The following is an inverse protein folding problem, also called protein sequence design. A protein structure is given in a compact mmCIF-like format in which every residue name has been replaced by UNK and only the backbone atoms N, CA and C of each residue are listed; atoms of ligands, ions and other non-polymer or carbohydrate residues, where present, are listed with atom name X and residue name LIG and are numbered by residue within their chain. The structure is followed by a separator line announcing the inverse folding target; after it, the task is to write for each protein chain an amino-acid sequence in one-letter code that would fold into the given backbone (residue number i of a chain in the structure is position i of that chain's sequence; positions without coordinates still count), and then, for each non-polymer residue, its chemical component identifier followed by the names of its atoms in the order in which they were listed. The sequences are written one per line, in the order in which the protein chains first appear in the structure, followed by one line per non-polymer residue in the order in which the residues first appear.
data_IF_611887364569
#
_entry.id   IF_611887364569
#
_cell.length_a   1.000
_cell.length_b   1.000
_cell.length_c   1.000
_cell.angle_alpha   90.00
_cell.angle_beta   90.00
_cell.angle_gamma   90.00
#
_symmetry.space_group_name_H-M   'P 1'
#
loop_
_entity.id
_entity.type
_entity.pdbx_description
1 polymer ?
#
# COMPACT_ATOMS: atom_id res chain seq x y z
N UNK A 1 6.39 28.79 -26.29
CA UNK A 1 5.66 29.42 -24.93
C UNK A 1 5.91 28.06 -23.76
N UNK A 2 6.03 29.01 -23.01
CA UNK A 2 6.68 28.40 -22.04
C UNK A 2 5.46 27.26 -21.21
N UNK A 3 6.68 26.08 -20.73
CA UNK A 3 6.00 24.70 -20.28
C UNK A 3 6.07 25.24 -18.70
N UNK A 4 5.07 25.92 -18.52
CA UNK A 4 4.26 26.41 -17.06
C UNK A 4 4.65 24.75 -16.15
N UNK A 5 5.72 24.85 -15.29
CA UNK A 5 5.66 23.73 -14.43
C UNK A 5 4.15 23.63 -13.52
N UNK A 6 3.83 22.13 -13.01
CA UNK A 6 2.39 21.62 -12.31
C UNK A 6 2.37 22.67 -11.51
N UNK A 7 1.63 23.59 -11.41
CA UNK A 7 1.07 24.42 -10.32
C UNK A 7 -0.14 23.31 -9.40
N UNK A 8 0.42 22.90 -8.37
CA UNK A 8 -0.29 22.18 -7.13
C UNK A 8 -0.50 20.78 -7.27
N UNK A 9 0.62 19.83 -6.77
CA UNK A 9 0.84 18.70 -6.55
C UNK A 9 -0.21 18.12 -5.78
N UNK A 10 -1.31 17.72 -6.80
CA UNK A 10 -2.22 16.97 -6.35
C UNK A 10 -2.32 15.13 -7.05
N UNK A 11 -2.92 14.32 -5.76
CA UNK A 11 -2.01 12.96 -6.32
C UNK A 11 -3.56 12.93 -6.98
N UNK A 12 -3.70 12.02 -7.86
CA UNK A 12 -5.23 11.64 -9.07
C UNK A 12 -5.51 10.65 -8.50
N UNK A 13 -5.07 9.51 -7.73
CA UNK A 13 -5.18 8.34 -7.08
C UNK A 13 -5.31 8.76 -5.57
N UNK A 14 -6.82 8.83 -5.16
CA UNK A 14 -6.85 8.77 -3.52
C UNK A 14 -7.48 6.93 -3.40
N UNK A 15 -7.19 6.40 -2.27
CA UNK A 15 -7.37 4.86 -2.04
C UNK A 15 -7.59 4.28 -3.14
N UNK A 16 -6.87 3.70 -3.93
CA UNK A 16 -6.68 3.13 -5.09
C UNK A 16 -7.19 3.21 -6.56
N UNK A 17 -7.90 4.62 -6.47
CA UNK A 17 -9.17 4.96 -7.08
C UNK A 17 -8.57 6.11 -7.80
N UNK A 18 -8.75 6.14 -9.21
CA UNK A 18 -8.35 7.59 -9.64
C UNK A 18 -9.56 8.53 -9.48
N UNK A 19 -8.95 9.41 -9.08
CA UNK A 19 -10.00 10.95 -8.74
C UNK A 19 -9.89 11.87 -9.90
N UNK A 20 -8.75 11.78 -10.25
CA UNK A 20 -8.62 13.12 -11.35
C UNK A 20 -7.97 12.62 -12.79
N UNK A 21 -8.82 12.65 -14.11
CA UNK A 21 -8.45 11.92 -14.70
C UNK A 21 -7.56 12.66 -16.08
N UNK A 22 -7.70 13.82 -15.72
CA UNK A 22 -6.77 14.57 -16.77
C UNK A 22 -5.28 15.19 -16.17
N UNK A 23 -5.24 15.08 -14.78
CA UNK A 23 -3.88 14.69 -14.29
C UNK A 23 -3.02 14.01 -14.26
N UNK A 24 -4.23 12.40 -14.81
CA UNK A 24 -3.67 10.89 -14.73
C UNK A 24 -3.11 10.78 -15.98
N UNK A 25 -3.80 11.56 -17.43
CA UNK A 25 -3.70 11.50 -18.31
C UNK A 25 -1.89 12.09 -18.21
N UNK A 26 -1.52 13.22 -17.87
CA UNK A 26 -0.57 13.97 -17.88
C UNK A 26 0.87 13.11 -17.50
N UNK A 27 0.25 12.51 -15.91
CA UNK A 27 1.39 11.20 -15.61
C UNK A 27 1.70 10.51 -16.26
N UNK A 28 0.75 9.70 -16.81
CA UNK A 28 0.88 8.39 -17.62
C UNK A 28 1.47 9.24 -19.16
N UNK A 29 1.08 10.12 -19.62
CA UNK A 29 2.38 10.47 -20.64
C UNK A 29 4.00 10.97 -20.59
N UNK A 30 3.74 11.35 -19.35
CA UNK A 30 5.45 11.58 -18.70
C UNK A 30 5.75 10.16 -18.22
N UNK A 31 5.14 9.20 -17.93
CA UNK A 31 5.49 7.51 -17.75
C UNK A 31 5.73 7.12 -18.59
N UNK A 32 4.97 7.46 -19.72
CA UNK A 32 5.11 6.98 -21.33
C UNK A 32 6.20 7.11 -21.84
N UNK A 33 6.49 8.45 -22.05
CA UNK A 33 7.73 9.20 -22.47
C UNK A 33 8.88 8.22 -21.59
N UNK A 34 8.99 8.48 -20.32
CA UNK A 34 10.38 7.65 -19.49
C UNK A 34 10.37 6.23 -19.00
N UNK A 35 9.01 6.26 -17.86
CA UNK A 35 9.28 5.42 -17.42
C UNK A 35 7.83 4.67 -16.78
N UNK A 36 7.48 3.21 -17.78
CA UNK A 36 6.45 2.87 -17.91
C UNK A 36 5.66 2.52 -16.44
N UNK A 37 4.02 2.13 -16.68
CA UNK A 37 3.10 1.18 -16.01
C UNK A 37 1.85 1.10 -15.43
N UNK A 38 -0.05 1.74 -16.01
CA UNK A 38 -1.01 0.95 -15.55
C UNK A 38 -1.64 1.73 -14.34
N UNK A 39 -3.15 1.41 -14.39
CA UNK A 39 -4.27 1.00 -15.11
C UNK A 39 -5.60 1.40 -14.49
N UNK A 40 -6.84 1.76 -15.52
CA UNK A 40 -8.46 1.06 -15.24
C UNK A 40 -9.04 0.94 -16.62
N UNK A 41 -10.84 0.79 -16.60
CA UNK A 41 -11.00 0.58 -17.84
C UNK A 41 -11.05 1.59 -18.53
N UNK A 42 -11.07 2.96 -18.50
CA UNK A 42 -10.90 3.84 -19.17
C UNK A 42 -9.41 4.27 -19.75
N UNK A 43 -8.87 3.84 -18.67
CA UNK A 43 -6.56 3.12 -19.19
C UNK A 43 -6.69 1.80 -20.57
N UNK A 44 -7.68 1.02 -19.96
CA UNK A 44 -7.59 -0.11 -21.17
C UNK A 44 -8.15 0.79 -22.72
N UNK A 45 -8.84 1.76 -22.78
CA UNK A 45 -9.50 2.39 -23.88
C UNK A 45 -8.38 3.16 -24.06
N UNK A 46 -7.40 3.77 -23.63
CA UNK A 46 -6.26 4.88 -23.66
C UNK A 46 -5.45 3.92 -24.10
N UNK A 47 -4.48 2.92 -23.94
CA UNK A 47 -3.65 2.03 -23.90
C UNK A 47 -4.08 1.38 -25.32
N UNK A 48 -5.38 0.66 -25.65
CA UNK A 48 -5.49 0.75 -26.94
C UNK A 48 -5.95 1.64 -28.38
N UNK A 49 -6.78 2.63 -27.90
CA UNK A 49 -7.27 3.84 -28.30
C UNK A 49 -6.08 4.65 -28.96
N UNK A 50 -5.60 4.95 -28.12
CA UNK A 50 -4.80 6.53 -27.78
C UNK A 50 -3.09 5.99 -27.77
N UNK A 51 -2.70 4.76 -27.22
CA UNK A 51 -1.29 3.99 -27.45
C UNK A 51 -1.23 2.98 -27.87
N UNK A 52 -2.15 2.18 -28.90
CA UNK A 52 -2.00 1.45 -29.53
C UNK A 52 -1.43 0.29 -29.62
N UNK A 53 -1.36 -0.40 -28.31
CA UNK A 53 -0.89 -1.23 -27.92
C UNK A 53 -1.41 -2.68 -28.15
N UNK A 54 -0.71 -3.39 -28.80
CA UNK A 54 -0.76 -5.16 -29.59
C UNK A 54 -1.58 -5.71 -28.35
N UNK A 55 -1.16 -5.64 -27.00
CA UNK A 55 -1.75 -6.92 -26.26
C UNK A 55 -1.62 -6.08 -24.77
N UNK A 56 -2.49 -6.43 -23.76
CA UNK A 56 -2.92 -5.77 -22.72
C UNK A 56 -3.38 -6.66 -21.75
N UNK A 57 -2.61 -6.76 -20.50
CA UNK A 57 -3.00 -7.89 -19.48
C UNK A 57 -2.83 -7.09 -17.59
N UNK A 58 -4.33 -6.90 -17.60
CA UNK A 58 -4.66 -6.42 -16.05
C UNK A 58 -4.39 -7.31 -15.14
N UNK A 59 -3.61 -7.21 -13.92
CA UNK A 59 -3.89 -8.35 -12.89
C UNK A 59 -4.49 -7.18 -11.78
N UNK A 60 -4.79 -8.38 -10.89
CA UNK A 60 -5.12 -7.41 -9.59
C UNK A 60 -3.78 -7.40 -8.80
N UNK A 61 -3.18 -6.28 -7.98
CA UNK A 61 -2.24 -6.39 -7.29
C UNK A 61 -2.11 -7.70 -6.05
N UNK A 62 -3.07 -7.92 -5.54
CA UNK A 62 -3.89 -9.08 -4.73
C UNK A 62 -3.45 -10.51 -5.51
N UNK A 63 -4.02 -10.52 -6.68
CA UNK A 63 -3.80 -11.61 -7.48
C UNK A 63 -2.45 -12.10 -7.75
N UNK A 64 -1.64 -11.20 -8.21
CA UNK A 64 -0.08 -11.52 -8.23
C UNK A 64 0.51 -12.10 -7.12
N UNK A 65 -0.22 -11.39 -5.59
CA UNK A 65 0.27 -12.15 -4.47
C UNK A 65 0.04 -13.07 -3.68
N UNK A 66 -1.15 -13.38 -4.16
CA UNK A 66 -2.18 -15.27 -3.69
C UNK A 66 -3.27 -14.87 -4.62
N UNK A 67 -3.39 -16.06 -5.65
CA UNK A 67 -5.11 -16.59 -6.04
C UNK A 67 -5.73 -17.19 -4.93
N UNK A 68 -7.17 -15.79 -5.30
CA UNK A 68 -8.08 -16.75 -4.60
C UNK A 68 -8.31 -16.50 -3.32
N UNK A 69 -9.05 -15.11 -3.05
CA UNK A 69 -9.62 -14.84 -1.55
C UNK A 69 -10.39 -13.54 -1.91
N UNK A 70 -11.46 -13.82 -1.31
CA UNK A 70 -12.70 -12.68 -1.65
C UNK A 70 -11.96 -11.59 -0.84
N UNK A 71 -11.87 -10.39 -1.78
CA UNK A 71 -11.25 -9.33 -1.43
C UNK A 71 -11.87 -8.55 -0.19
N UNK A 72 -11.27 -8.23 0.90
CA UNK A 72 -11.31 -7.22 1.90
C UNK A 72 -10.96 -6.09 2.15
N UNK A 73 -10.76 -5.26 1.64
CA UNK A 73 -10.87 -3.68 1.36
C UNK A 73 -10.43 -2.94 2.83
N UNK A 74 -9.65 -2.69 3.27
CA UNK A 74 -9.61 -1.53 4.43
C UNK A 74 -9.38 0.03 3.91
N UNK A 75 -9.89 0.87 3.62
CA UNK A 75 -9.34 2.50 3.28
C UNK A 75 -8.50 3.09 4.05
N UNK A 76 -7.23 2.33 4.98
CA UNK A 76 -6.28 2.85 5.89
C UNK A 76 -4.95 2.27 5.21
N UNK A 77 -3.79 3.33 4.68
CA UNK A 77 -2.91 2.77 4.00
C UNK A 77 -1.79 3.93 4.65
N UNK A 78 -0.52 3.75 3.88
CA UNK A 78 0.44 4.56 3.97
C UNK A 78 0.33 6.55 3.73
N UNK A 79 -0.81 6.96 3.27
CA UNK A 79 -1.35 8.37 3.66
C UNK A 79 -1.88 8.90 4.74
N UNK A 80 -2.51 8.04 5.14
CA UNK A 80 -3.26 7.84 6.14
C UNK A 80 -2.30 8.71 7.78
N UNK A 81 -1.16 7.10 7.37
CA UNK A 81 -0.27 7.18 8.35
C UNK A 81 0.64 8.94 8.50
N UNK A 82 0.99 9.38 7.29
CA UNK A 82 1.52 10.20 6.65
C UNK A 82 0.73 11.55 7.39
N UNK A 83 -0.71 11.39 7.29
CA UNK A 83 -1.32 12.53 8.03
C UNK A 83 -1.49 12.63 9.00
N UNK A 84 -1.66 11.17 9.72
CA UNK A 84 -1.35 11.37 10.97
C UNK A 84 -0.58 12.01 12.08
N UNK A 85 1.06 11.54 11.23
CA UNK A 85 1.81 11.86 11.47
C UNK A 85 1.94 13.55 11.67
N UNK A 86 1.59 14.22 10.56
CA UNK A 86 1.78 15.63 10.39
C UNK A 86 0.59 16.19 11.82
N UNK A 87 -0.45 15.73 11.45
CA UNK A 87 -1.37 15.96 12.88
C UNK A 87 -0.28 15.81 14.40
N UNK A 88 0.42 14.66 14.88
CA UNK A 88 1.04 14.37 16.09
C UNK A 88 2.39 15.86 16.18
N UNK A 89 3.26 16.07 14.90
CA UNK A 89 4.30 16.55 14.62
C UNK A 89 3.33 18.06 15.21
N UNK A 90 2.38 18.61 14.29
CA UNK A 90 2.01 19.74 14.83
C UNK A 90 1.28 19.93 16.15
N UNK A 91 0.74 19.00 16.86
CA UNK A 91 0.77 19.07 18.69
C UNK A 91 2.21 19.39 19.40
N UNK A 92 2.98 18.31 19.16
CA UNK A 92 4.51 18.72 19.04
C UNK A 92 5.05 20.03 18.83
N UNK A 93 4.71 20.77 18.07
CA UNK A 93 4.70 22.20 18.03
C UNK A 93 5.58 22.41 16.43
N UNK A 94 5.79 21.51 15.72
CA UNK A 94 6.01 21.71 14.17
C UNK A 94 4.85 22.39 13.18
N UNK A 95 5.31 23.06 12.49
CA UNK A 95 4.07 23.58 12.02
C UNK A 95 4.54 22.92 10.51
N UNK A 96 3.93 22.01 10.11
CA UNK A 96 4.02 21.82 8.68
C UNK A 96 2.62 21.85 7.84
N UNK A 97 2.77 22.89 7.07
CA UNK A 97 1.54 23.89 5.80
C UNK A 97 1.58 23.19 4.78
N UNK A 98 2.52 22.95 4.14
CA UNK A 98 3.23 22.91 2.30
C UNK A 98 2.73 21.85 2.40
N UNK A 99 2.78 21.63 0.49
CA UNK A 99 2.70 20.28 0.09
C UNK A 99 4.29 19.61 0.09
N UNK A 100 4.70 20.69 0.03
CA UNK A 100 6.42 20.10 -0.22
C UNK A 100 6.92 19.41 1.26
N UNK A 101 6.59 20.45 2.38
CA UNK A 101 6.46 19.96 3.67
C UNK A 101 5.82 17.99 4.03
N UNK A 102 4.62 17.73 3.34
CA UNK A 102 4.72 16.71 3.39
C UNK A 102 5.01 15.24 2.64
N UNK A 103 6.14 15.76 1.94
CA UNK A 103 6.95 14.79 1.73
C UNK A 103 8.97 14.56 2.60
N UNK A 104 8.85 15.56 3.12
CA UNK A 104 9.31 15.51 3.85
C UNK A 104 8.98 14.53 5.47
N UNK A 105 7.64 14.86 5.67
CA UNK A 105 7.11 13.91 6.53
C UNK A 105 6.81 12.56 6.27
N UNK A 106 6.94 12.33 5.02
CA UNK A 106 6.66 11.03 4.48
C UNK A 106 8.61 10.20 4.44
N UNK A 107 9.30 10.69 4.63
CA UNK A 107 10.55 10.79 4.49
C UNK A 107 10.88 10.62 6.11
N UNK A 108 9.98 11.31 6.88
CA UNK A 108 10.82 10.93 8.43
C UNK A 108 9.87 9.76 8.96
N UNK A 109 8.38 9.73 8.16
CA UNK A 109 7.77 8.25 8.55
C UNK A 109 8.63 6.88 7.51
N UNK A 110 9.28 7.18 6.68
CA UNK A 110 9.76 5.66 5.98
C UNK A 110 11.34 5.33 6.64
N UNK A 111 11.71 6.88 7.40
CA UNK A 111 13.33 6.25 7.94
C UNK A 111 13.36 6.08 9.73
N UNK A 112 12.03 6.51 10.07
CA UNK A 112 12.30 6.94 12.14
C UNK A 112 10.88 6.16 12.42
N UNK A 113 10.06 5.65 11.72
CA UNK A 113 8.95 5.14 12.37
C UNK A 113 8.97 3.42 12.54
N UNK A 114 8.38 2.93 13.63
CA UNK A 114 8.17 1.57 13.37
C UNK A 114 7.01 1.13 14.34
N UNK A 115 7.01 -0.21 14.68
CA UNK A 115 5.70 -0.49 15.00
C UNK A 115 6.14 -1.01 16.44
N UNK A 116 5.54 -0.62 17.56
CA UNK A 116 5.92 -0.95 18.82
C UNK A 116 4.85 -2.15 18.80
N UNK A 117 5.55 -3.09 19.97
CA UNK A 117 4.81 -4.53 20.06
C UNK A 117 3.49 -4.58 21.21
N UNK A 118 4.26 -3.62 22.30
CA UNK A 118 2.92 -2.78 23.26
C UNK A 118 3.00 -1.73 23.23
N UNK A 119 2.05 -1.14 22.62
CA UNK A 119 2.19 0.28 22.93
C UNK A 119 2.44 1.62 24.02
N UNK A 120 1.26 0.54 24.92
CA UNK A 120 1.18 1.64 26.14
C UNK A 120 2.17 1.28 27.34
N UNK A 121 3.27 -0.04 26.90
CA UNK A 121 4.93 -0.50 27.54
C UNK A 121 5.52 0.58 27.02
N UNK A 122 5.98 0.71 25.53
CA UNK A 122 6.47 1.21 24.99
C UNK A 122 6.82 3.16 25.42
N UNK A 123 4.85 3.69 25.37
CA UNK A 123 4.77 5.08 25.87
C UNK A 123 5.19 5.34 26.84
N UNK A 124 5.54 4.14 28.47
CA UNK A 124 5.81 4.76 29.41
C UNK A 124 7.54 4.50 29.90
N UNK A 125 8.24 3.57 28.64
CA UNK A 125 9.74 3.59 28.09
C UNK A 125 10.11 4.59 27.59
N UNK A 126 9.67 5.26 26.71
CA UNK A 126 9.86 6.52 25.30
C UNK A 126 9.85 7.80 26.32
N UNK A 127 8.70 7.60 27.37
CA UNK A 127 8.84 9.43 27.96
C UNK A 127 9.89 10.02 28.39
N UNK A 128 10.16 10.82 27.36
CA UNK A 128 11.17 11.64 27.60
C UNK A 128 12.48 11.34 26.81
N UNK A 129 12.29 10.49 25.73
CA UNK A 129 13.41 9.70 24.79
C UNK A 129 13.33 10.72 23.88
N UNK A 130 14.41 11.48 22.67
CA UNK A 130 13.87 11.83 21.62
C UNK A 130 14.97 11.91 20.63
N UNK A 131 14.69 11.38 19.59
CA UNK A 131 15.56 10.90 18.42
C UNK A 131 15.78 12.49 17.78
N UNK A 132 17.25 12.50 17.41
CA UNK A 132 17.21 14.23 16.88
C UNK A 132 17.38 13.14 15.09
N UNK A 133 16.36 13.98 14.48
CA UNK A 133 16.36 13.91 13.03
C UNK A 133 16.51 15.12 12.57
N UNK A 134 17.36 15.14 11.82
CA UNK A 134 18.04 16.38 10.65
C UNK A 134 17.22 16.52 9.22
N UNK A 135 16.51 17.76 9.20
CA UNK A 135 15.71 18.00 7.91
C UNK A 135 16.72 18.26 6.85
N UNK A 136 15.99 18.15 5.46
CA UNK A 136 16.69 18.65 4.19
C UNK A 136 17.50 20.34 4.44
N UNK A 137 16.72 20.91 5.49
CA UNK A 137 17.02 22.59 5.54
C UNK A 137 18.04 22.41 6.87
N UNK A 138 18.85 21.44 7.18
CA UNK A 138 20.01 21.80 8.47
C UNK A 138 19.45 21.60 10.11
N UNK A 139 18.05 21.75 10.18
CA UNK A 139 17.56 21.73 11.22
C UNK A 139 17.17 20.42 11.72
N UNK A 140 17.00 20.41 13.19
CA UNK A 140 17.68 19.58 13.94
C UNK A 140 16.11 18.92 14.47
N UNK A 141 15.21 18.42 14.14
CA UNK A 141 13.85 18.44 15.44
C UNK A 141 14.19 16.88 15.77
N UNK A 142 13.50 16.89 17.27
CA UNK A 142 13.15 16.28 18.23
C UNK A 142 11.89 15.39 17.92
N UNK A 143 12.27 13.60 17.37
CA UNK A 143 11.06 12.77 17.49
C UNK A 143 10.91 11.84 18.45
N UNK A 144 9.99 12.32 19.43
CA UNK A 144 9.98 11.39 20.80
C UNK A 144 8.30 9.92 20.38
N UNK A 145 7.24 10.02 20.87
CA UNK A 145 6.38 9.12 20.70
C UNK A 145 5.67 9.31 19.22
N UNK A 146 6.06 10.19 18.95
CA UNK A 146 4.93 10.39 17.26
C UNK A 146 5.49 9.03 16.48
N UNK A 147 6.24 9.04 16.56
CA UNK A 147 7.22 7.96 15.55
C UNK A 147 6.36 6.23 15.64
N UNK A 148 6.01 5.95 16.71
CA UNK A 148 5.43 4.48 17.01
C UNK A 148 4.03 4.43 16.92
N UNK A 149 3.70 5.65 17.62
CA UNK A 149 2.27 6.36 17.60
C UNK A 149 1.54 6.27 16.16
N UNK A 150 2.22 6.68 15.01
CA UNK A 150 1.51 7.29 13.80
C UNK A 150 1.36 5.64 13.27
N UNK A 151 2.38 4.59 13.45
CA UNK A 151 1.87 3.73 12.42
C UNK A 151 0.74 2.89 13.26
N UNK A 152 0.50 3.19 14.25
CA UNK A 152 -0.40 2.49 15.07
C UNK A 152 -1.92 2.31 14.59
N UNK A 153 -1.83 3.54 13.83
CA UNK A 153 -3.51 3.51 13.22
C UNK A 153 -3.69 2.34 12.52
N UNK A 154 -2.52 1.72 11.83
CA UNK A 154 -2.84 0.66 10.89
C UNK A 154 -3.28 -1.07 12.01
N UNK A 155 -3.35 -0.87 13.28
CA UNK A 155 -3.69 -1.89 13.75
C UNK A 155 -5.11 -0.90 14.43
N UNK A 156 -5.30 0.32 15.32
CA UNK A 156 -6.25 0.90 15.41
C UNK A 156 -6.34 2.07 15.06
N UNK A 157 -7.23 1.84 13.88
CA UNK A 157 -8.01 2.96 13.27
C UNK A 157 -8.83 3.44 14.34
N UNK A 158 -9.46 3.68 15.20
CA UNK A 158 -10.34 4.42 15.97
C UNK A 158 -9.08 5.62 16.91
N UNK A 159 -7.68 5.48 16.71
CA UNK A 159 -7.31 6.67 17.21
C UNK A 159 -7.33 7.86 16.22
N UNK A 160 -7.65 7.58 14.48
CA UNK A 160 -8.72 8.45 13.91
C UNK A 160 -9.59 9.14 13.98
N UNK A 161 -10.42 8.57 14.50
CA UNK A 161 -11.78 8.64 14.79
C UNK A 161 -12.79 7.33 13.75
N UNK A 162 -11.96 6.46 13.04
CA UNK A 162 -12.29 5.77 11.97
C UNK A 162 -13.05 4.57 12.70
N UNK A 163 -14.03 3.86 12.22
CA UNK A 163 -15.04 2.64 12.80
C UNK A 163 -14.69 1.25 12.21
N UNK A 164 -13.38 1.37 11.36
CA UNK A 164 -12.71 0.21 10.82
C UNK A 164 -11.87 -0.43 11.41
N UNK A 165 -11.63 -1.89 10.84
CA UNK A 165 -11.09 -2.61 11.84
C UNK A 165 -9.71 -2.74 10.96
N UNK A 166 -8.66 -2.83 12.57
CA UNK A 166 -7.64 -3.19 12.42
C UNK A 166 -6.92 -4.20 10.91
N UNK A 167 -5.14 -3.69 10.50
CA UNK A 167 -5.30 -5.25 9.82
C UNK A 167 -4.89 -6.46 10.33
N UNK A 168 -4.83 -6.51 12.00
CA UNK A 168 -4.45 -7.79 11.92
C UNK A 168 -6.53 -8.48 12.14
N UNK A 169 -6.95 -7.84 12.23
CA UNK A 169 -8.73 -8.39 12.70
C UNK A 169 -8.96 -8.40 10.89
N UNK A 170 -8.68 -7.27 9.76
CA UNK A 170 -9.28 -7.86 8.70
C UNK A 170 -8.56 -9.49 8.14
N UNK A 171 -7.00 -9.44 7.95
CA UNK A 171 -6.45 -10.90 7.89
C UNK A 171 -7.10 -12.08 8.49
N UNK A 172 -7.54 -12.00 10.11
CA UNK A 172 -7.87 -12.82 10.58
C UNK A 172 -9.46 -13.14 10.02
N UNK A 173 -10.07 -12.38 10.02
CA UNK A 173 -11.95 -12.59 9.01
C UNK A 173 -11.56 -12.86 8.17
N UNK A 174 -10.72 -12.58 7.51
CA UNK A 174 -10.42 -12.95 5.37
C UNK A 174 -10.40 -14.43 6.08
N UNK A 175 -9.54 -15.34 6.60
CA UNK A 175 -9.04 -16.03 6.69
C UNK A 175 -10.12 -16.99 7.69
N UNK A 176 -10.72 -16.27 8.53
CA UNK A 176 -11.73 -17.34 9.30
C UNK A 176 -13.47 -17.20 8.47
N UNK A 177 -13.43 -16.26 7.20
CA UNK A 177 -14.51 -16.62 6.42
C UNK A 177 -14.10 -17.68 5.18
N UNK A 178 -12.87 -18.09 5.16
CA UNK A 178 -12.43 -19.76 4.58
C UNK A 178 -13.07 -20.97 4.91
N UNK A 179 -13.05 -21.87 4.41
CA UNK A 179 -13.69 -23.21 4.65
C UNK A 179 -12.31 -23.45 5.88
N UNK A 180 -13.24 -24.50 6.50
CA UNK A 180 -12.35 -24.95 7.71
C UNK A 180 -11.35 -25.65 7.82
N UNK A 181 -11.33 -26.27 6.75
CA UNK A 181 -10.17 -26.80 6.01
C UNK A 181 -8.65 -26.09 5.93
N UNK A 182 -8.99 -25.16 5.02
CA UNK A 182 -8.20 -24.33 4.58
C UNK A 182 -7.62 -23.24 5.22
N UNK A 183 -8.20 -23.00 6.46
CA UNK A 183 -7.52 -21.93 7.63
C UNK A 183 -6.24 -22.38 7.51
N UNK A 184 -6.07 -23.96 7.96
CA UNK A 184 -4.32 -24.05 8.93
C UNK A 184 -3.52 -23.32 7.69
N UNK A 185 -3.69 -23.72 6.37
CA UNK A 185 -3.11 -23.48 5.59
C UNK A 185 -2.94 -21.99 5.03
N UNK A 186 -4.05 -21.36 5.05
CA UNK A 186 -3.42 -19.96 4.84
C UNK A 186 -3.27 -19.08 6.14
N UNK A 187 -3.17 -19.54 7.73
CA UNK A 187 -2.20 -19.08 8.51
C UNK A 187 -0.93 -19.63 8.51
N UNK A 188 -0.65 -20.56 7.72
CA UNK A 188 0.78 -21.16 7.70
C UNK A 188 1.24 -20.38 6.14
N UNK A 189 0.50 -19.54 5.80
CA UNK A 189 1.58 -18.64 4.34
C UNK A 189 0.96 -17.53 4.09
N UNK A 190 1.26 -16.56 4.98
CA UNK A 190 0.77 -15.35 5.35
C UNK A 190 1.82 -14.72 4.47
N UNK A 191 1.49 -13.73 3.44
CA UNK A 191 2.91 -13.18 2.69
C UNK A 191 2.58 -11.59 2.66
N UNK A 192 3.85 -11.04 3.18
CA UNK A 192 3.75 -9.76 3.28
C UNK A 192 4.51 -8.65 2.06
N UNK A 193 3.45 -7.60 1.60
CA UNK A 193 3.40 -7.28 0.23
C UNK A 193 2.94 -5.55 0.67
N UNK A 194 3.88 -4.54 0.12
CA UNK A 194 3.71 -3.32 0.08
C UNK A 194 4.47 -2.09 0.59
N UNK A 195 4.66 -1.01 0.38
CA UNK A 195 5.73 -0.34 1.07
C UNK A 195 5.50 0.39 2.86
N UNK A 196 3.98 -0.07 3.10
CA UNK A 196 3.62 0.37 4.73
C UNK A 196 3.74 -1.01 5.62
N UNK A 197 4.07 -2.61 5.05
CA UNK A 197 4.25 -3.25 5.69
C UNK A 197 6.00 -3.30 6.06
N UNK A 198 6.87 -2.32 5.58
CA UNK A 198 8.26 -1.70 5.53
C UNK A 198 8.66 -1.15 7.12
N UNK A 199 7.85 -1.45 7.65
CA UNK A 199 8.22 -0.66 9.18
C UNK A 199 9.04 -1.70 9.70
N UNK A 200 9.88 -1.58 11.17
CA UNK A 200 10.21 -2.25 12.15
C UNK A 200 9.25 -3.17 12.77
N UNK A 201 9.67 -4.36 12.89
CA UNK A 201 8.93 -5.02 13.75
C UNK A 201 6.97 -5.28 13.38
N UNK A 202 6.77 -4.73 12.03
CA UNK A 202 5.17 -5.09 11.94
C UNK A 202 4.74 -6.60 11.99
N UNK A 203 5.81 -7.17 11.45
CA UNK A 203 5.29 -8.74 11.23
C UNK A 203 5.30 -9.61 12.41
N UNK A 204 6.24 -9.31 13.30
CA UNK A 204 6.11 -9.37 15.00
C UNK A 204 5.26 -9.28 15.71
N UNK A 205 4.51 -8.02 15.21
CA UNK A 205 3.43 -7.19 15.93
C UNK A 205 2.11 -7.87 15.23
N UNK A 206 2.20 -8.29 14.02
CA UNK A 206 1.23 -8.79 13.41
C UNK A 206 0.82 -10.69 14.07
N UNK A 207 2.07 -11.13 14.07
CA UNK A 207 1.59 -12.28 14.20
C UNK A 207 1.13 -12.58 16.02
N UNK A 208 1.57 -11.32 16.81
CA UNK A 208 1.31 -11.69 18.04
C UNK A 208 -0.11 -11.36 18.06
N UNK A 209 -0.77 -10.14 17.42
CA UNK A 209 -2.18 -9.82 17.69
C UNK A 209 -3.01 -11.25 16.78
N UNK A 210 -2.35 -11.93 15.91
CA UNK A 210 -3.31 -12.90 14.86
C UNK A 210 -3.35 -14.00 15.88
N UNK A 211 -2.21 -14.25 17.04
CA UNK A 211 -1.59 -15.37 17.58
C UNK A 211 -3.21 -14.90 18.88
N UNK A 212 -3.41 -13.83 19.28
CA UNK A 212 -4.07 -13.67 20.41
C UNK A 212 -5.67 -14.15 19.87
N UNK A 213 -5.86 -13.63 18.86
CA UNK A 213 -7.43 -14.08 18.03
C UNK A 213 -7.50 -15.29 17.84
N UNK A 214 -6.46 -16.30 17.11
CA UNK A 214 -6.44 -17.71 16.57
C UNK A 214 -6.38 -18.51 17.78
N UNK A 215 -7.28 -19.60 17.48
CA UNK A 215 -7.19 -20.61 18.79
C UNK A 215 -5.60 -21.41 18.94
N UNK A 216 -5.26 -21.47 20.06
CA UNK A 216 -3.60 -21.97 20.32
C UNK A 216 -3.61 -22.93 19.92
N UNK A 217 -3.86 -23.99 18.82
CA UNK A 217 -3.23 -24.85 18.27
C UNK A 217 -2.87 -24.24 16.52
N UNK A 218 -2.61 -23.51 16.18
CA UNK A 218 -2.67 -23.04 14.85
C UNK A 218 -1.28 -22.32 14.58
N UNK A 219 -0.49 -23.05 13.63
CA UNK A 219 0.62 -22.85 13.39
C UNK A 219 1.20 -21.68 12.25
N UNK A 220 0.98 -20.24 12.77
CA UNK A 220 0.60 -19.27 11.80
C UNK A 220 2.43 -18.62 11.85
N UNK A 221 2.31 -18.56 10.83
CA UNK A 221 4.15 -17.98 9.69
C UNK A 221 3.45 -16.87 8.85
N UNK A 222 4.11 -16.01 9.26
CA UNK A 222 4.46 -14.52 8.21
C UNK A 222 5.81 -14.46 7.70
N UNK A 223 5.73 -14.23 5.88
CA UNK A 223 6.44 -14.18 5.41
C UNK A 223 6.47 -13.27 4.69
N UNK A 224 7.60 -12.41 5.13
CA UNK A 224 8.27 -10.86 4.85
C UNK A 224 9.46 -10.40 4.28
N UNK A 225 9.35 -10.61 2.45
CA UNK A 225 10.66 -10.86 1.71
C UNK A 225 10.70 -8.98 2.23
N UNK A 226 12.56 -9.04 1.74
CA UNK A 226 12.96 -7.63 1.89
C UNK A 226 12.59 -6.82 0.91
N UNK A 227 12.87 -7.16 -0.06
CA UNK A 227 11.69 -6.36 -1.28
C UNK A 227 10.62 -6.28 -1.69
N UNK A 228 9.69 -6.91 -0.70
CA UNK A 228 8.39 -6.55 -0.45
C UNK A 228 7.71 -5.83 -0.56
N UNK A 229 8.36 -4.05 -1.30
CA UNK A 229 8.21 -2.84 -2.01
C UNK A 229 8.30 -3.40 -3.38
N UNK A 230 8.63 -3.47 -3.80
CA UNK A 230 8.83 -4.19 -5.19
C UNK A 230 8.59 -5.38 -5.44
N UNK A 231 7.83 -6.28 -4.69
CA UNK A 231 7.29 -7.75 -4.50
C UNK A 231 6.14 -8.11 -5.75
N UNK A 232 5.25 -7.02 -5.89
CA UNK A 232 4.03 -7.47 -6.62
C UNK A 232 4.78 -7.29 -8.57
N UNK A 233 5.93 -5.70 -8.84
CA UNK A 233 6.51 -5.85 -9.49
C UNK A 233 7.52 -6.99 -10.34
N UNK A 234 8.06 -7.62 -9.49
CA UNK A 234 8.77 -8.63 -9.31
C UNK A 234 7.62 -9.83 -9.95
N UNK A 235 7.08 -10.39 -9.09
CA UNK A 235 5.67 -10.92 -9.46
C UNK A 235 5.01 -10.88 -11.25
N UNK A 236 4.97 -9.54 -11.33
CA UNK A 236 4.77 -9.20 -12.83
C UNK A 236 5.37 -9.35 -13.57
N UNK A 237 6.84 -9.31 -13.52
CA UNK A 237 7.75 -9.44 -14.47
C UNK A 237 8.22 -10.88 -15.12
N UNK A 238 7.59 -11.71 -13.76
CA UNK A 238 7.99 -13.04 -14.02
C UNK A 238 7.19 -13.71 -14.65
N UNK A 239 5.09 -13.22 -14.06
CA UNK A 239 4.38 -13.70 -14.93
C UNK A 239 4.63 -13.35 -16.67
N UNK A 240 4.86 -12.29 -16.89
CA UNK A 240 4.89 -11.76 -17.84
C UNK A 240 6.08 -12.69 -18.92
N UNK A 241 6.74 -13.16 -17.99
CA UNK A 241 8.16 -14.33 -18.84
C UNK A 241 7.65 -15.83 -18.96
N UNK A 242 6.52 -16.21 -18.40
CA UNK A 242 6.17 -17.42 -18.40
C UNK A 242 5.40 -17.30 -19.72
N UNK A 243 5.33 -18.98 -20.83
CA UNK A 243 4.94 -19.41 -22.15
C UNK A 243 3.95 -19.09 -21.86
N UNK A 244 2.97 -19.89 -20.64
CA UNK A 244 1.11 -19.42 -20.15
C UNK A 244 0.97 -18.05 -20.70
N UNK A 245 1.44 -16.94 -20.69
CA UNK A 245 1.16 -15.70 -20.50
C UNK A 245 1.06 -15.37 -21.82
N UNK A 246 0.73 -15.95 -22.72
CA UNK A 246 0.64 -15.54 -24.24
C UNK A 246 -1.14 -16.18 -24.55
N UNK A 247 -1.37 -16.84 -23.54
CA UNK A 247 -2.94 -17.31 -23.59
C UNK A 247 -4.01 -16.68 -22.77
N UNK A 248 -3.10 -15.62 -21.42
CA UNK A 248 -3.78 -15.26 -20.88
C UNK A 248 -3.75 -12.94 -20.99
N UNK A 249 -3.44 -12.69 -22.09
CA UNK A 249 -2.99 -11.69 -22.51
C UNK A 249 -5.02 -11.04 -23.41
N UNK A 250 -4.94 -10.38 -23.56
CA UNK A 250 -6.31 -9.26 -24.32
C UNK A 250 -5.63 -8.71 -25.45
N UNK A 251 -5.78 -9.63 -26.66
CA UNK A 251 -5.25 -8.59 -27.89
C UNK A 251 -6.20 -7.36 -28.20
N UNK A 252 -5.69 -6.68 -29.34
CA UNK A 252 -6.01 -5.55 -29.53
C UNK A 252 -7.31 -5.58 -30.74
N UNK A 253 -7.35 -7.06 -30.99
CA UNK A 253 -8.17 -7.34 -31.91
C UNK A 253 -9.40 -8.06 -31.24
N UNK A 254 -9.40 -8.60 -30.05
CA UNK A 254 -9.63 -9.47 -29.06
C UNK A 254 -10.91 -8.54 -28.54
N UNK A 255 -10.10 -7.62 -28.19
CA UNK A 255 -10.52 -5.94 -27.25
C UNK A 255 -11.53 -4.80 -28.42
N UNK A 256 -11.50 -4.90 -29.48
CA UNK A 256 -11.92 -4.12 -30.33
C UNK A 256 -13.76 -5.11 -30.82
N UNK A 257 -13.47 -6.33 -30.79
CA UNK A 257 -14.82 -7.61 -30.99
C UNK A 257 -15.42 -7.15 -29.83
N UNK A 258 -14.85 -7.45 -28.40
CA UNK A 258 -15.73 -7.35 -27.46
C UNK A 258 -14.96 -6.78 -26.21
N UNK A 259 -15.35 -5.45 -25.55
CA UNK A 259 -15.15 -4.68 -24.76
C UNK A 259 -15.40 -5.19 -23.36
N UNK A 260 -15.89 -6.19 -23.21
CA UNK A 260 -16.33 -6.47 -21.86
C UNK A 260 -15.17 -8.05 -21.42
N UNK A 261 -14.63 -8.42 -22.73
CA UNK A 261 -13.46 -9.71 -22.69
C UNK A 261 -12.28 -9.69 -21.10
N UNK A 262 -12.04 -7.71 -21.01
CA UNK A 262 -10.81 -7.54 -20.16
C UNK A 262 -11.79 -8.25 -18.81
N UNK A 263 -13.02 -7.73 -18.57
CA UNK A 263 -14.06 -8.10 -17.10
C UNK A 263 -13.45 -10.11 -17.13
N UNK A 264 -14.32 -10.65 -18.06
CA UNK A 264 -14.02 -11.90 -18.54
C UNK A 264 -12.69 -13.01 -18.61
N UNK A 265 -11.52 -11.93 -19.09
CA UNK A 265 -10.15 -12.60 -18.67
C UNK A 265 -9.82 -12.23 -17.46
N UNK A 266 -9.89 -11.38 -16.70
CA UNK A 266 -9.33 -10.71 -15.37
C UNK A 266 -10.11 -10.99 -14.42
N UNK A 267 -11.30 -11.80 -14.04
CA UNK A 267 -11.95 -12.67 -13.51
C UNK A 267 -11.93 -14.13 -13.15
#
# INVERSE_FOLDING_TARGET
SRITRPSQNKIPIEHGIVSDWDDMERIWKYIYEEELKTASDKAAQMFFETFNVPALFASIQAVLSLYSSRRTTVDIAGRDVTEYLQLLLRISGYKFTTTAEKEVIRIIKEKTCYIALFPIKEEKDTNGKYDDFTLPDGNVDKLGSERFKAPEILFNPELIGLEYAGIHQVVFDSINRTDLDLRKILFANVVLSGGSTLYKDFGTRLLSEIRKLAVKDIKIKIFAPPERKYSTWIGGSILAALSTFKKMWVSAEEFQEDRDIIHRKSF
#
